data_IF_439822487989
#
_entry.id   IF_439822487989
#
_cell.length_a   1.000
_cell.length_b   1.000
_cell.length_c   1.000
_cell.angle_alpha   90.00
_cell.angle_beta   90.00
_cell.angle_gamma   90.00
#
_symmetry.space_group_name_H-M   'P 1'
#
loop_
_entity.id
_entity.type
_entity.pdbx_description
1 polymer ?
#
# COMPACT_ATOMS: atom_id res chain seq x y z
N UNK A 1 13.59 3.76 -18.20
CA UNK A 1 12.04 4.20 -17.47
C UNK A 1 11.93 4.32 -16.56
N UNK A 2 11.65 2.89 -15.99
CA UNK A 2 11.14 2.24 -14.59
C UNK A 2 12.37 2.67 -13.45
N UNK A 3 13.07 2.65 -13.92
CA UNK A 3 14.95 2.80 -12.50
C UNK A 3 14.60 4.12 -12.28
N UNK A 4 14.34 5.38 -13.13
CA UNK A 4 14.71 6.79 -13.00
C UNK A 4 13.31 7.46 -11.96
N UNK A 5 12.11 6.57 -11.68
CA UNK A 5 10.80 6.58 -10.99
C UNK A 5 11.62 5.85 -9.85
N UNK A 6 11.89 4.96 -9.86
CA UNK A 6 12.82 4.01 -8.20
C UNK A 6 13.86 4.86 -7.92
N UNK A 7 14.73 5.42 -8.52
CA UNK A 7 15.50 6.21 -8.13
C UNK A 7 15.13 7.66 -7.36
N UNK A 8 13.79 8.48 -8.37
CA UNK A 8 13.12 9.41 -7.35
C UNK A 8 12.80 8.97 -6.23
N UNK A 9 11.87 8.15 -6.57
CA UNK A 9 11.10 7.32 -5.01
C UNK A 9 11.79 7.52 -3.62
N UNK A 10 13.27 6.49 -4.31
CA UNK A 10 14.00 6.07 -3.02
C UNK A 10 14.91 7.47 -2.57
N UNK A 11 15.17 8.24 -3.67
CA UNK A 11 15.30 9.69 -3.43
C UNK A 11 14.63 10.56 -2.50
N UNK A 12 13.41 10.85 -2.66
CA UNK A 12 12.14 11.34 -2.14
C UNK A 12 11.90 10.84 -0.61
N UNK A 13 11.84 9.37 -0.51
CA UNK A 13 12.06 8.69 1.07
C UNK A 13 13.24 8.66 1.44
N UNK A 14 14.30 8.61 1.10
CA UNK A 14 15.45 9.14 1.78
C UNK A 14 15.65 10.61 2.84
N UNK A 15 14.85 11.48 2.10
CA UNK A 15 15.57 12.53 2.04
C UNK A 15 13.94 13.34 2.93
N UNK A 16 13.19 12.59 2.70
CA UNK A 16 11.81 12.82 3.85
C UNK A 16 10.87 14.42 3.08
N UNK A 17 11.07 14.14 1.71
CA UNK A 17 10.58 14.78 0.62
C UNK A 17 8.65 15.20 0.65
N UNK A 18 8.25 16.05 1.21
CA UNK A 18 6.88 16.67 1.50
C UNK A 18 6.18 16.71 0.07
N UNK A 19 5.18 16.45 -0.31
CA UNK A 19 4.78 16.98 -1.50
C UNK A 19 5.32 16.39 -2.99
N UNK A 20 6.16 15.30 -2.51
CA UNK A 20 6.88 14.54 -3.51
C UNK A 20 5.91 13.42 -3.89
N UNK A 21 6.40 12.61 -4.90
CA UNK A 21 5.86 11.63 -5.75
C UNK A 21 5.46 9.93 -4.66
N UNK A 22 7.06 10.17 -4.35
CA UNK A 22 6.87 8.91 -2.74
C UNK A 22 5.65 9.20 -1.74
N UNK A 23 5.57 10.60 -1.59
CA UNK A 23 4.78 11.32 -0.68
C UNK A 23 3.07 10.91 -1.20
N UNK A 24 2.87 11.32 -2.02
CA UNK A 24 1.82 11.18 -2.65
C UNK A 24 1.17 10.05 -3.00
N UNK A 25 1.85 9.07 -2.97
CA UNK A 25 1.96 7.75 -3.51
C UNK A 25 1.41 7.23 -2.29
N UNK A 26 2.23 7.09 -1.11
CA UNK A 26 1.95 6.56 -0.29
C UNK A 26 0.71 6.72 1.00
N UNK A 27 0.23 8.09 0.80
CA UNK A 27 -1.02 8.56 1.36
C UNK A 27 -2.16 8.30 0.39
N UNK A 28 -2.05 8.09 -1.04
CA UNK A 28 -3.17 7.96 -2.00
C UNK A 28 -3.32 6.62 -2.16
N UNK A 29 -2.34 5.75 -1.91
CA UNK A 29 -2.57 4.46 -2.08
C UNK A 29 -3.12 3.70 -0.66
N UNK A 30 -2.79 4.25 0.22
CA UNK A 30 -3.44 3.63 1.52
C UNK A 30 -4.55 3.92 2.10
N UNK A 31 -5.07 5.28 1.48
CA UNK A 31 -6.34 5.84 2.05
C UNK A 31 -7.38 5.08 0.73
N UNK A 32 -7.21 4.69 -0.34
CA UNK A 32 -7.89 3.97 -1.30
C UNK A 32 -8.52 2.87 -0.71
N UNK A 33 -7.40 2.11 -0.88
CA UNK A 33 -7.45 0.57 -0.46
C UNK A 33 -7.82 0.47 0.68
N UNK A 34 -7.35 1.54 2.01
CA UNK A 34 -7.97 1.04 3.74
C UNK A 34 -9.79 1.53 3.06
N UNK A 35 -10.18 2.30 2.44
CA UNK A 35 -11.20 2.99 2.25
C UNK A 35 -12.44 1.75 1.47
N UNK A 36 -11.70 0.92 0.29
CA UNK A 36 -12.20 0.03 -0.17
C UNK A 36 -12.92 -1.33 1.14
N UNK A 37 -12.14 -1.41 2.08
CA UNK A 37 -11.82 -2.41 3.08
C UNK A 37 -12.66 -2.12 4.01
N UNK A 38 -13.28 -0.81 4.49
CA UNK A 38 -13.99 -0.15 5.12
C UNK A 38 -13.78 0.80 6.39
N UNK A 39 -12.48 0.81 6.04
CA UNK A 39 -11.72 1.74 6.88
C UNK A 39 -12.65 3.46 7.45
N UNK A 40 -12.61 3.86 8.51
CA UNK A 40 -13.25 5.37 8.30
C UNK A 40 -12.44 6.61 8.37
N UNK A 41 -11.10 5.74 8.23
CA UNK A 41 -9.71 7.09 8.29
C UNK A 41 -10.21 8.52 7.32
N UNK A 42 -10.15 9.02 7.76
CA UNK A 42 -10.40 10.34 6.72
C UNK A 42 -8.96 10.31 5.59
N UNK A 43 -9.36 10.74 4.33
CA UNK A 43 -7.37 11.08 3.98
C UNK A 43 -6.51 12.33 4.58
N UNK A 44 -6.74 13.38 5.34
CA UNK A 44 -6.48 13.73 6.44
C UNK A 44 -5.77 13.41 7.49
N UNK A 45 -7.01 12.25 7.88
CA UNK A 45 -5.96 11.41 8.83
C UNK A 45 -4.93 10.86 8.58
N UNK A 46 -4.97 9.77 7.52
CA UNK A 46 -4.06 8.75 6.64
C UNK A 46 -2.69 9.69 6.52
N UNK A 47 -2.70 11.09 5.80
CA UNK A 47 -2.03 12.12 5.44
C UNK A 47 -0.92 12.29 7.06
N UNK A 48 -1.90 12.44 8.13
CA UNK A 48 -1.31 12.83 9.46
C UNK A 48 -0.83 11.63 10.00
N UNK A 49 -1.19 10.58 9.54
CA UNK A 49 -0.07 9.68 10.74
C UNK A 49 0.94 9.06 9.72
N UNK A 50 1.05 9.46 8.45
CA UNK A 50 1.98 9.17 7.62
C UNK A 50 3.31 10.27 7.77
N UNK A 51 2.97 11.30 7.69
CA UNK A 51 3.96 12.83 8.18
C UNK A 51 4.31 12.88 9.61
N UNK A 52 3.52 12.60 10.93
CA UNK A 52 3.67 12.90 12.09
C UNK A 52 3.93 11.58 13.17
N UNK A 53 3.92 10.40 12.55
CA UNK A 53 3.36 8.93 12.79
C UNK A 53 2.55 9.42 14.30
N UNK A 54 1.34 10.31 14.20
CA UNK A 54 0.82 10.68 15.28
C UNK A 54 -0.89 11.16 14.93
N UNK A 55 -2.17 10.89 15.48
CA UNK A 55 -3.02 11.02 14.75
C UNK A 55 -3.57 12.23 15.58
N UNK A 56 -4.24 13.86 14.63
CA UNK A 56 -4.83 14.47 15.36
C UNK A 56 -6.20 14.53 15.06
N UNK A 57 -6.91 13.79 16.45
CA UNK A 57 -8.60 14.09 16.18
C UNK A 57 -9.52 14.93 17.03
N UNK A 58 -10.54 15.19 16.08
CA UNK A 58 -11.44 16.19 17.00
C UNK A 58 -12.00 15.40 18.56
N UNK A 59 -12.59 16.33 19.23
CA UNK A 59 -13.16 15.78 20.28
C UNK A 59 -14.12 14.93 19.93
N UNK A 60 -14.07 13.65 20.15
CA UNK A 60 -15.44 12.66 20.17
C UNK A 60 -15.48 12.06 18.90
N UNK A 61 -14.35 11.98 18.25
CA UNK A 61 -14.08 11.17 17.02
C UNK A 61 -13.37 9.60 17.68
N UNK A 62 -14.32 9.10 17.27
CA UNK A 62 -14.39 7.20 17.10
C UNK A 62 -13.39 6.82 16.16
N UNK A 63 -11.79 6.57 15.98
CA UNK A 63 -11.03 6.13 15.40
C UNK A 63 -11.19 4.80 15.68
N UNK A 64 -11.33 3.80 14.82
CA UNK A 64 -10.62 2.28 15.39
C UNK A 64 -9.24 2.16 14.90
N UNK A 65 -8.80 1.85 16.30
CA UNK A 65 -6.99 1.54 16.32
C UNK A 65 -6.54 0.32 15.03
N UNK A 66 -7.44 -0.52 15.37
CA UNK A 66 -7.09 -1.84 13.68
C UNK A 66 -6.54 -0.84 12.58
N UNK A 67 -7.49 0.57 11.87
CA UNK A 67 -7.80 1.40 10.94
C UNK A 67 -6.61 2.01 10.97
N UNK A 68 -5.99 2.43 12.01
CA UNK A 68 -4.40 3.04 12.07
C UNK A 68 -3.46 2.05 12.23
N UNK A 69 -3.21 0.37 12.45
CA UNK A 69 -2.18 -0.21 12.66
C UNK A 69 -2.26 -0.33 11.11
N UNK A 70 -3.21 -0.77 10.18
CA UNK A 70 -3.74 -1.03 8.86
C UNK A 70 -2.61 -0.21 7.82
N UNK A 71 -3.15 0.94 8.55
CA UNK A 71 -2.28 2.18 7.66
C UNK A 71 -0.75 2.04 7.56
N UNK A 72 -0.63 2.02 9.04
CA UNK A 72 1.08 1.77 9.20
C UNK A 72 1.74 0.94 8.49
N UNK A 73 1.14 -0.42 9.09
CA UNK A 73 1.65 -1.81 8.08
C UNK A 73 1.75 -1.32 6.53
N UNK A 74 0.20 -0.46 5.75
CA UNK A 74 0.27 -0.68 4.56
C UNK A 74 1.94 0.50 4.09
N UNK A 75 2.26 1.46 5.20
CA UNK A 75 2.89 2.41 4.35
C UNK A 75 4.22 1.93 4.66
N UNK A 76 4.69 0.49 5.47
CA UNK A 76 5.98 -0.07 5.55
C UNK A 76 5.81 -1.10 4.88
N UNK A 77 5.08 -1.95 3.94
CA UNK A 77 4.86 -2.44 2.99
C UNK A 77 5.45 -2.11 1.79
N UNK A 78 4.78 -0.95 0.89
CA UNK A 78 5.57 -0.03 0.35
C UNK A 78 7.12 0.07 0.19
N UNK A 79 7.17 0.54 2.02
CA UNK A 79 8.78 0.81 1.99
C UNK A 79 9.54 -0.57 1.95
N UNK A 80 9.01 -1.92 2.13
CA UNK A 80 9.73 -2.75 1.73
C UNK A 80 9.26 -3.25 0.42
N UNK A 81 9.07 -2.93 -0.34
CA UNK A 81 8.32 -3.65 -1.65
C UNK A 81 9.69 -2.46 -2.66
N UNK A 82 9.66 -1.30 -2.43
CA UNK A 82 10.55 -0.12 -3.05
C UNK A 82 12.10 -0.35 -2.88
N UNK A 83 11.84 -1.22 -1.27
CA UNK A 83 13.50 -1.53 -0.99
C UNK A 83 14.32 -3.11 -1.89
N UNK A 84 12.76 -3.56 -2.04
CA UNK A 84 13.53 -5.22 -2.49
C UNK A 84 12.97 -5.37 -3.80
N UNK A 85 12.44 -4.13 -4.90
CA UNK A 85 11.88 -4.46 -5.89
C UNK A 85 12.77 -5.67 -6.96
N UNK A 86 14.15 -5.66 -6.79
CA UNK A 86 15.14 -6.63 -7.39
C UNK A 86 14.65 -7.87 -6.98
N UNK A 87 14.21 -8.61 -5.83
CA UNK A 87 14.43 -10.01 -5.51
C UNK A 87 12.93 -10.31 -6.10
N UNK A 88 12.96 -11.84 -6.61
CA UNK A 88 12.25 -12.61 -6.71
C UNK A 88 10.86 -12.43 -6.76
N UNK A 89 9.91 -12.17 -6.99
CA UNK A 89 8.53 -12.65 -6.79
C UNK A 89 8.30 -14.16 -6.44
N UNK A 90 8.72 -14.75 -5.10
CA UNK A 90 8.69 -16.20 -4.39
C UNK A 90 7.87 -16.04 -3.33
N UNK A 91 7.02 -17.27 -3.00
CA UNK A 91 6.46 -17.52 -1.64
C UNK A 91 7.02 -17.09 0.01
N UNK A 92 8.40 -17.34 -0.12
CA UNK A 92 9.04 -16.71 0.83
C UNK A 92 9.38 -15.34 0.96
N UNK A 93 9.40 -14.98 0.09
CA UNK A 93 9.49 -13.50 -0.72
C UNK A 93 7.80 -12.77 0.49
N UNK A 94 6.61 -13.34 -0.46
CA UNK A 94 5.69 -12.69 0.42
C UNK A 94 5.69 -12.96 1.90
N UNK A 95 6.04 -13.93 2.37
CA UNK A 95 6.15 -14.54 3.69
C UNK A 95 7.27 -13.17 4.98
N UNK A 96 7.83 -12.23 4.06
CA UNK A 96 8.94 -11.76 4.38
C UNK A 96 8.25 -10.22 4.33
N UNK A 97 7.06 -9.96 4.32
CA UNK A 97 6.68 -8.86 3.65
C UNK A 97 5.78 -8.39 5.41
N UNK A 98 6.07 -7.12 5.93
CA UNK A 98 5.29 -6.90 7.06
C UNK A 98 3.81 -7.54 7.30
N UNK A 99 3.65 -7.36 8.19
CA UNK A 99 1.90 -7.80 8.84
C UNK A 99 0.70 -7.55 7.56
N UNK A 100 0.51 -8.63 6.29
CA UNK A 100 -0.30 -8.20 5.31
C UNK A 100 -1.60 -8.30 6.24
N UNK A 101 -2.09 -6.53 6.19
CA UNK A 101 -3.67 -6.87 6.16
C UNK A 101 -4.13 -6.94 5.06
N UNK A 102 -5.26 -7.35 5.29
CA UNK A 102 -6.18 -7.90 3.77
C UNK A 102 -6.01 -6.92 2.62
N UNK A 103 -5.76 -5.88 2.79
CA UNK A 103 -5.29 -5.01 2.33
C UNK A 103 -4.34 -4.52 0.87
N UNK A 104 -3.65 -5.59 1.96
CA UNK A 104 -2.17 -5.76 0.82
C UNK A 104 -2.77 -6.76 -0.54
N UNK A 105 -3.61 -7.12 -0.59
CA UNK A 105 -3.99 -8.14 -1.79
C UNK A 105 -4.30 -7.06 -3.22
N UNK A 106 -5.07 -6.04 -2.49
CA UNK A 106 -5.15 -5.03 -3.59
C UNK A 106 -3.86 -4.05 -4.07
N UNK A 107 -2.76 -4.07 -3.32
CA UNK A 107 -1.70 -3.47 -3.48
C UNK A 107 -0.19 -4.28 -4.15
N UNK A 108 -0.77 -5.64 -3.53
CA UNK A 108 0.56 -6.63 -4.11
C UNK A 108 -0.18 -6.85 -5.50
N UNK A 109 -1.19 -6.78 -6.17
CA UNK A 109 -2.03 -6.71 -7.32
C UNK A 109 -1.37 -5.06 -8.02
N UNK A 110 -1.88 -4.13 -7.57
CA UNK A 110 -1.56 -2.65 -8.07
C UNK A 110 0.21 -2.67 -8.37
N UNK A 111 0.53 -2.37 -7.18
CA UNK A 111 2.32 -2.80 -7.69
C UNK A 111 2.66 -3.63 -8.41
N UNK A 112 2.76 -5.48 -8.29
CA UNK A 112 2.66 -5.68 -9.63
C UNK A 112 2.00 -5.20 -11.17
N UNK A 113 1.46 -5.24 -10.73
CA UNK A 113 0.48 -4.68 -12.14
C UNK A 113 1.54 -3.37 -13.15
N UNK A 114 1.72 -2.45 -11.84
CA UNK A 114 2.44 -1.50 -12.47
C UNK A 114 3.45 -1.62 -12.92
N UNK A 115 4.13 -2.37 -12.24
CA UNK A 115 5.86 -2.51 -12.60
C UNK A 115 6.68 -4.03 -13.23
N UNK A 116 5.38 -4.84 -13.30
CA UNK A 116 5.54 -6.17 -14.15
C UNK A 116 4.81 -5.88 -15.15
N UNK A 117 5.52 -5.20 -15.69
CA UNK A 117 5.42 -5.44 -17.80
C UNK A 117 3.60 -5.20 -18.16
N UNK A 118 3.79 -4.12 -19.08
CA UNK A 118 2.64 -3.36 -20.39
C UNK A 118 2.59 -4.64 -21.36
N UNK A 119 2.09 -5.65 -20.77
CA UNK A 119 1.36 -6.58 -21.78
C UNK A 119 0.73 -7.47 -21.32
N UNK A 120 -0.78 -6.92 -21.43
CA UNK A 120 -1.47 -8.63 -21.95
C UNK A 120 -1.54 -9.65 -20.62
N UNK A 121 -2.01 -9.83 -19.36
CA UNK A 121 -2.82 -10.46 -18.81
C UNK A 121 -3.54 -10.49 -17.46
N UNK A 122 -4.52 -8.98 -17.81
CA UNK A 122 -4.94 -8.35 -17.31
C UNK A 122 -6.32 -9.00 -16.62
N UNK A 123 -7.05 -9.74 -17.51
CA UNK A 123 -8.52 -9.54 -17.45
C UNK A 123 -8.99 -11.21 -17.02
N UNK A 124 -8.29 -11.71 -17.19
CA UNK A 124 -8.43 -13.18 -16.96
C UNK A 124 -8.24 -13.76 -15.59
N UNK A 125 -7.41 -13.31 -14.65
CA UNK A 125 -6.64 -13.69 -13.24
C UNK A 125 -7.63 -12.80 -12.13
N UNK A 126 -8.16 -11.36 -12.82
CA UNK A 126 -9.08 -10.83 -11.67
C UNK A 126 -10.35 -11.72 -11.43
N UNK A 127 -10.90 -12.42 -12.47
CA UNK A 127 -11.97 -13.34 -12.69
C UNK A 127 -12.03 -14.41 -11.67
N UNK A 128 -11.14 -15.28 -11.65
CA UNK A 128 -10.72 -16.44 -10.91
C UNK A 128 -10.60 -15.69 -9.69
N UNK A 129 -9.29 -15.37 -9.33
CA UNK A 129 -9.47 -15.12 -7.51
C UNK A 129 -10.00 -14.57 -6.59
N UNK A 130 -11.35 -13.64 -7.30
CA UNK A 130 -12.69 -13.47 -7.14
C UNK A 130 -13.21 -14.92 -6.53
N UNK A 131 -13.45 -15.77 -7.51
CA UNK A 131 -13.92 -17.30 -6.85
C UNK A 131 -13.36 -18.01 -6.33
N UNK A 132 -11.92 -17.43 -5.86
CA UNK A 132 -10.72 -18.50 -4.97
C UNK A 132 -11.00 -18.22 -3.35
N UNK A 133 -11.57 -16.57 -3.61
CA UNK A 133 -11.58 -15.65 -1.97
C UNK A 133 -12.94 -15.75 -1.39
N UNK A 134 -14.26 -15.78 -2.28
CA UNK A 134 -15.10 -15.57 -1.98
C UNK A 134 -16.01 -17.28 -2.06
N UNK A 135 -15.48 -18.66 -2.38
CA UNK A 135 -15.88 -19.26 -2.11
C UNK A 135 -14.64 -20.73 -1.59
N UNK A 136 -14.54 -20.58 -0.42
CA UNK A 136 -14.10 -21.77 0.18
C UNK A 136 -14.96 -21.88 2.09
N UNK A 137 -15.84 -23.06 2.41
CA UNK A 137 -16.93 -22.94 3.45
C UNK A 137 -16.92 -21.96 4.90
#
# INVERSE_FOLDING_TARGET
>A
MLTKLIEKLNYEKKNAIKNGIYHLIQIKFSYNSNRIEGSSLTYEQTAHIFDKSALITEKNENIRLDDIFETINHFECVNYLLGSYKEPLSLEYLKTLPPIPTTITSLVFYFLIVFSNLSIQLCCFCMKLSCFLFHSP
#
